data_IF_698925954755
#
_entry.id   IF_698925954755
#
_cell.length_a   1.000
_cell.length_b   1.000
_cell.length_c   1.000
_cell.angle_alpha   90.00
_cell.angle_beta   90.00
_cell.angle_gamma   90.00
#
_symmetry.space_group_name_H-M   'P 1'
#
loop_
_entity.id
_entity.type
_entity.pdbx_description
1 polymer ?
#
# COMPACT_ATOMS: atom_id res chain seq x y z
N UNK A 1 35.62 23.99 30.58
CA UNK A 1 34.87 22.64 30.79
C UNK A 1 34.23 22.90 32.44
N UNK A 2 35.34 22.75 33.59
CA UNK A 2 35.79 22.66 34.52
C UNK A 2 35.33 23.37 35.14
N UNK A 3 34.81 24.88 35.32
CA UNK A 3 34.16 26.33 35.81
C UNK A 3 32.48 25.74 35.79
N UNK A 4 31.46 25.03 34.62
CA UNK A 4 29.99 24.94 34.57
C UNK A 4 29.81 24.02 35.63
N UNK A 5 30.39 22.35 35.57
CA UNK A 5 30.46 21.52 36.39
C UNK A 5 29.90 22.25 37.85
N UNK A 6 31.06 22.73 38.30
CA UNK A 6 30.89 23.04 39.79
C UNK A 6 29.91 24.42 40.16
N UNK A 7 29.23 25.10 39.26
CA UNK A 7 27.77 25.79 39.33
C UNK A 7 26.69 24.84 39.39
N UNK A 8 26.87 23.89 38.46
CA UNK A 8 25.33 22.98 38.77
C UNK A 8 25.45 22.01 39.95
N UNK A 9 26.26 21.93 40.59
CA UNK A 9 26.73 20.56 41.86
C UNK A 9 26.05 19.09 41.03
N UNK A 10 26.72 18.66 39.71
CA UNK A 10 26.37 17.81 39.38
C UNK A 10 27.92 16.80 39.01
N UNK A 11 28.03 15.78 39.89
CA UNK A 11 29.53 14.57 39.60
C UNK A 11 28.89 14.05 38.49
N UNK A 12 29.84 13.75 37.17
CA UNK A 12 30.05 13.43 36.20
C UNK A 12 29.34 11.75 36.12
N UNK A 13 28.49 11.22 36.44
CA UNK A 13 28.09 9.53 36.56
C UNK A 13 27.85 9.45 34.80
N UNK A 14 29.69 8.53 34.15
CA UNK A 14 29.24 8.27 32.90
C UNK A 14 28.22 6.75 33.01
N UNK A 15 27.34 7.00 32.77
CA UNK A 15 26.03 5.68 32.65
C UNK A 15 27.33 5.36 31.16
N UNK A 16 27.61 3.95 31.33
CA UNK A 16 27.85 3.13 30.24
C UNK A 16 26.77 2.69 29.25
N UNK A 17 26.48 3.06 28.24
CA UNK A 17 25.58 2.87 27.51
C UNK A 17 26.02 1.30 26.70
N UNK A 18 25.31 0.29 27.04
CA UNK A 18 25.75 -0.83 26.03
C UNK A 18 25.44 -0.69 24.40
N UNK A 19 26.08 -1.59 23.99
CA UNK A 19 25.92 -1.15 22.34
C UNK A 19 24.60 -1.94 22.03
N UNK A 20 23.28 -1.40 21.57
CA UNK A 20 22.20 -1.81 21.49
C UNK A 20 22.85 -1.92 20.07
N UNK A 21 22.66 -3.88 19.59
CA UNK A 21 22.82 -3.81 17.96
C UNK A 21 21.84 -3.37 17.24
N UNK A 22 22.69 -2.62 16.25
CA UNK A 22 22.14 -1.53 14.96
C UNK A 22 21.49 -2.80 14.26
N UNK A 23 20.09 -3.34 14.08
CA UNK A 23 19.58 -4.02 13.68
C UNK A 23 19.71 -3.02 12.17
N UNK A 24 20.65 -2.91 11.29
CA UNK A 24 20.32 -2.41 9.56
C UNK A 24 19.39 -3.45 9.24
N UNK A 25 18.07 -3.12 9.48
CA UNK A 25 17.19 -3.63 8.31
C UNK A 25 17.55 -3.62 7.02
N UNK A 26 17.59 -3.95 6.28
CA UNK A 26 17.86 -3.82 4.50
C UNK A 26 16.90 -3.33 4.19
N UNK A 27 16.49 -2.06 3.33
CA UNK A 27 15.44 -1.27 2.66
C UNK A 27 15.04 -2.39 2.21
N UNK A 28 13.54 -2.71 2.34
CA UNK A 28 12.80 -3.78 2.28
C UNK A 28 11.84 -3.06 0.99
N UNK A 29 12.07 -3.67 -0.25
CA UNK A 29 12.08 -3.28 -1.22
C UNK A 29 10.00 -2.91 -1.08
N UNK A 30 9.83 -1.97 -0.78
CA UNK A 30 8.62 -1.66 -0.71
C UNK A 30 7.89 -1.87 0.51
N UNK A 31 8.12 -1.30 1.71
CA UNK A 31 7.38 -1.17 3.07
C UNK A 31 5.64 -1.06 2.80
N UNK A 32 4.91 -1.81 3.83
CA UNK A 32 3.41 -1.48 3.63
C UNK A 32 3.25 -0.47 3.52
N UNK A 33 3.67 0.65 4.21
CA UNK A 33 3.48 2.26 4.04
C UNK A 33 3.72 2.60 2.29
N UNK A 34 4.61 2.26 2.03
CA UNK A 34 4.77 2.43 0.18
C UNK A 34 3.30 2.63 -0.75
N UNK A 35 2.99 1.20 -0.46
CA UNK A 35 1.76 0.63 -1.22
C UNK A 35 0.55 1.84 -0.51
N UNK A 36 0.36 1.74 0.53
CA UNK A 36 -1.00 3.23 1.08
C UNK A 36 -0.52 4.26 0.63
N UNK A 37 0.69 4.70 0.35
CA UNK A 37 1.22 5.81 0.14
C UNK A 37 0.94 6.37 -1.38
N UNK A 38 1.71 5.21 -2.27
CA UNK A 38 1.45 5.18 -3.83
C UNK A 38 0.03 5.49 -3.96
N UNK A 39 -1.32 4.64 -4.02
CA UNK A 39 -2.40 4.57 -3.49
C UNK A 39 -3.61 5.65 -3.11
N UNK A 40 -2.90 6.73 -2.28
CA UNK A 40 -3.34 7.29 -1.49
C UNK A 40 -2.88 8.47 -2.50
N UNK A 41 -1.98 8.58 -3.01
CA UNK A 41 -0.74 9.73 -4.18
C UNK A 41 -1.77 9.59 -5.37
N UNK A 42 -2.23 8.56 -5.74
CA UNK A 42 -2.29 7.86 -7.03
C UNK A 42 -4.56 8.17 -7.15
N UNK A 43 -4.95 8.21 -6.17
CA UNK A 43 -6.37 8.40 -6.01
C UNK A 43 -6.73 9.71 -6.22
N UNK A 44 -5.88 10.84 -5.05
CA UNK A 44 -5.71 12.40 -5.27
C UNK A 44 -5.83 12.63 -6.20
N UNK A 45 -4.37 12.48 -7.28
CA UNK A 45 -4.42 12.66 -8.73
C UNK A 45 -5.52 12.79 -9.17
N UNK A 46 -6.05 11.66 -9.60
CA UNK A 46 -7.55 11.16 -10.33
C UNK A 46 -8.29 11.76 -10.05
N UNK A 47 -8.81 12.24 -8.32
CA UNK A 47 -9.67 13.43 -8.04
C UNK A 47 -9.45 14.52 -8.54
N UNK A 48 -8.16 15.21 -8.74
CA UNK A 48 -7.78 16.37 -9.14
C UNK A 48 -7.59 16.58 -10.59
N UNK A 49 -7.70 15.35 -11.16
CA UNK A 49 -7.96 15.36 -12.77
C UNK A 49 -9.54 15.17 -13.37
N UNK A 50 -10.36 14.60 -12.13
CA UNK A 50 -11.57 14.20 -12.55
C UNK A 50 -12.16 15.98 -12.61
N UNK A 51 -11.59 16.31 -11.51
CA UNK A 51 -12.70 17.90 -11.01
C UNK A 51 -12.26 18.87 -11.99
N UNK A 52 -10.85 19.08 -12.11
CA UNK A 52 -10.42 19.83 -13.02
C UNK A 52 -10.97 19.48 -14.49
N UNK A 53 -11.15 18.36 -14.77
CA UNK A 53 -12.04 17.93 -16.05
C UNK A 53 -13.33 18.48 -16.07
N UNK A 54 -14.14 18.25 -15.16
CA UNK A 54 -15.26 18.50 -15.28
C UNK A 54 -15.38 19.99 -16.08
N UNK A 55 -14.67 21.10 -14.80
CA UNK A 55 -14.79 22.61 -14.67
C UNK A 55 -14.25 22.83 -16.02
N UNK A 56 -13.36 21.94 -16.97
CA UNK A 56 -12.75 22.16 -18.62
C UNK A 56 -13.75 21.71 -19.64
N UNK A 57 -14.58 21.12 -19.18
CA UNK A 57 -15.95 20.04 -19.83
C UNK A 57 -17.02 21.56 -19.81
N UNK A 58 -17.29 22.31 -18.65
CA UNK A 58 -18.54 23.03 -18.39
C UNK A 58 -17.69 24.80 -19.55
N UNK A 59 -16.56 24.67 -19.30
CA UNK A 59 -15.76 25.91 -19.77
C UNK A 59 -15.91 25.80 -21.40
N UNK A 60 -15.66 24.69 -21.95
CA UNK A 60 -15.99 24.70 -23.35
C UNK A 60 -16.71 24.20 -24.28
N UNK A 61 -17.78 23.98 -23.35
CA UNK A 61 -19.47 23.98 -23.04
C UNK A 61 -19.96 25.06 -23.48
N UNK A 62 -19.98 26.06 -22.91
CA UNK A 62 -20.25 27.64 -22.68
C UNK A 62 -19.03 28.18 -23.85
N UNK A 63 -18.03 28.35 -24.42
CA UNK A 63 -17.41 28.36 -25.51
C UNK A 63 -17.98 28.02 -26.68
N UNK A 64 -18.32 26.65 -26.74
CA UNK A 64 -19.47 25.98 -27.76
C UNK A 64 -20.69 26.42 -28.08
N UNK A 65 -21.13 26.77 -26.73
CA UNK A 65 -22.75 27.58 -27.06
C UNK A 65 -22.27 28.83 -27.46
N UNK A 66 -21.54 29.82 -26.91
CA UNK A 66 -21.05 31.18 -27.18
C UNK A 66 -20.68 31.25 -28.86
N UNK A 67 -20.20 30.61 -29.30
CA UNK A 67 -19.31 30.33 -30.57
C UNK A 67 -20.25 29.46 -31.90
N UNK A 68 -21.15 28.92 -31.65
CA UNK A 68 -21.98 28.17 -31.95
C UNK A 68 -21.34 26.83 -32.91
N UNK A 69 -19.97 26.95 -32.62
CA UNK A 69 -18.61 25.97 -33.21
C UNK A 69 -18.72 24.76 -33.46
N UNK A 70 -19.05 23.68 -34.20
CA UNK A 70 -18.90 21.91 -34.52
C UNK A 70 -17.77 21.45 -33.81
N UNK A 71 -16.55 22.53 -33.89
CA UNK A 71 -15.39 21.50 -33.81
C UNK A 71 -15.14 21.52 -32.02
N UNK A 72 -15.86 23.07 -31.17
CA UNK A 72 -16.03 22.93 -29.78
C UNK A 72 -16.35 21.76 -29.23
N UNK A 73 -17.23 21.18 -29.53
CA UNK A 73 -18.36 20.18 -29.19
C UNK A 73 -17.71 18.77 -29.52
N UNK A 74 -16.78 18.74 -30.43
CA UNK A 74 -16.52 17.41 -30.77
C UNK A 74 -14.92 17.16 -29.92
N UNK A 75 -14.38 18.60 -29.34
CA UNK A 75 -13.14 18.96 -28.37
C UNK A 75 -14.10 18.40 -26.62
N UNK A 76 -15.19 19.31 -26.39
CA UNK A 76 -15.77 18.54 -25.61
C UNK A 76 -16.18 17.08 -25.08
N UNK A 77 -16.91 16.52 -26.35
CA UNK A 77 -16.95 14.64 -26.42
C UNK A 77 -15.44 14.35 -25.98
N UNK A 78 -14.35 14.32 -26.59
CA UNK A 78 -12.98 14.69 -26.04
C UNK A 78 -12.59 14.47 -24.75
N UNK A 79 -12.74 15.16 -24.17
CA UNK A 79 -12.86 15.89 -22.79
C UNK A 79 -13.47 14.79 -21.72
N UNK A 80 -14.97 14.87 -22.20
CA UNK A 80 -15.96 13.96 -21.37
C UNK A 80 -15.22 12.49 -21.62
N UNK A 81 -14.84 12.06 -22.78
CA UNK A 81 -14.50 10.45 -22.52
C UNK A 81 -12.89 10.12 -21.83
N UNK A 82 -11.75 11.45 -21.70
CA UNK A 82 -10.56 11.48 -20.97
C UNK A 82 -11.10 11.76 -19.54
N UNK A 83 -12.05 12.46 -19.04
CA UNK A 83 -12.57 11.85 -17.59
C UNK A 83 -13.21 11.23 -17.42
N UNK A 84 -14.22 10.27 -18.20
CA UNK A 84 -14.92 9.18 -17.97
C UNK A 84 -13.94 7.83 -18.17
N UNK A 85 -12.69 8.05 -18.39
CA UNK A 85 -11.52 6.92 -18.71
C UNK A 85 -10.45 7.51 -17.35
N UNK A 86 -10.41 8.17 -17.10
CA UNK A 86 -9.58 9.02 -15.76
C UNK A 86 -11.04 8.29 -14.24
N UNK A 87 -12.11 8.49 -14.23
CA UNK A 87 -12.81 7.60 -13.73
C UNK A 87 -12.97 5.74 -13.24
N UNK A 88 -12.85 5.46 -14.65
CA UNK A 88 -12.68 4.27 -14.60
C UNK A 88 -11.61 3.87 -14.17
N UNK A 89 -10.41 4.33 -13.93
CA UNK A 89 -9.17 4.27 -14.02
C UNK A 89 -9.09 4.50 -11.89
N UNK A 90 -9.85 5.27 -11.74
CA UNK A 90 -9.93 5.56 -10.12
C UNK A 90 -11.40 4.27 -9.33
N UNK A 91 -11.89 3.39 -10.47
CA UNK A 91 -12.79 2.11 -9.78
C UNK A 91 -11.46 1.05 -10.11
N UNK A 92 -10.64 0.91 -10.94
CA UNK A 92 -9.82 -0.21 -11.09
C UNK A 92 -8.59 -0.04 -10.16
N UNK A 93 -8.17 0.98 -9.76
CA UNK A 93 -7.21 1.36 -8.78
C UNK A 93 -7.54 0.94 -7.21
N UNK A 94 -9.16 1.11 -6.65
CA UNK A 94 -9.82 0.27 -5.71
C UNK A 94 -10.00 -1.00 -5.63
N UNK A 95 -10.10 -1.77 -7.29
CA UNK A 95 -10.26 -3.20 -7.49
C UNK A 95 -8.89 -3.77 -6.92
N UNK A 96 -7.69 -3.43 -7.37
CA UNK A 96 -6.81 -3.33 -6.97
C UNK A 96 -6.20 -3.38 -5.94
N UNK A 97 -6.42 -2.74 -4.98
CA UNK A 97 -5.81 -2.40 -3.72
C UNK A 97 -6.54 -3.60 -2.67
N UNK A 98 -7.78 -4.11 -3.10
CA UNK A 98 -8.38 -4.87 -2.74
C UNK A 98 -7.80 -6.44 -2.88
N UNK A 99 -7.53 -6.34 -4.45
CA UNK A 99 -7.32 -8.04 -4.76
C UNK A 99 -5.68 -8.15 -3.97
N UNK A 100 -4.93 -7.14 -4.07
CA UNK A 100 -3.27 -6.97 -3.25
C UNK A 100 -3.67 -7.66 -1.75
N UNK A 101 -4.58 -6.96 -1.04
CA UNK A 101 -4.86 -7.24 0.36
C UNK A 101 -5.72 -8.67 0.69
N UNK A 102 -6.24 -8.90 -0.60
CA UNK A 102 -6.98 -9.96 -0.37
C UNK A 102 -5.87 -11.65 -0.82
N UNK A 103 -4.88 -10.98 -1.44
CA UNK A 103 -3.84 -12.02 -1.89
C UNK A 103 -2.86 -11.77 -0.56
N UNK A 104 -2.46 -11.03 0.50
CA UNK A 104 -2.25 -11.15 1.60
C UNK A 104 -2.84 -12.16 2.65
N UNK A 105 -3.81 -12.26 3.05
CA UNK A 105 -5.17 -13.17 3.06
C UNK A 105 -4.95 -14.52 2.87
N UNK A 106 -5.40 -14.93 1.52
CA UNK A 106 -4.75 -16.42 1.51
C UNK A 106 -3.24 -16.77 2.18
N UNK A 107 -3.74 -16.99 3.60
CA UNK A 107 -3.13 -17.79 4.22
C UNK A 107 -2.92 -19.00 3.51
N UNK A 108 -1.91 -19.98 3.55
CA UNK A 108 -1.50 -21.07 2.68
C UNK A 108 -1.95 -21.94 3.47
N UNK A 109 -3.28 -22.76 3.47
CA UNK A 109 -3.64 -24.03 4.19
C UNK A 109 -2.81 -24.94 3.86
N UNK A 110 -1.82 -25.07 4.27
CA UNK A 110 -0.65 -26.30 4.23
C UNK A 110 -1.19 -27.18 4.73
N UNK A 111 -2.23 -27.83 3.62
CA UNK A 111 -2.25 -29.51 4.04
C UNK A 111 -1.17 -30.29 4.37
N UNK A 112 -0.63 -30.13 5.16
CA UNK A 112 0.63 -31.10 5.37
C UNK A 112 0.03 -32.92 5.64
N UNK A 113 0.16 -32.96 4.32
CA UNK A 113 -0.33 -34.57 3.83
C UNK A 113 0.38 -35.28 4.50
N UNK A 114 0.60 -35.57 5.61
CA UNK A 114 1.64 -36.70 6.19
C UNK A 114 1.63 -38.48 5.79
N UNK A 115 1.92 -38.10 4.52
CA UNK A 115 2.20 -39.59 4.03
C UNK A 115 3.38 -40.57 4.68
N UNK A 116 2.81 -41.46 5.65
CA UNK A 116 3.84 -42.19 6.18
C UNK A 116 4.43 -43.65 5.57
N UNK A 117 5.36 -43.32 5.00
CA UNK A 117 5.80 -44.28 4.59
C UNK A 117 6.44 -45.30 5.08
N UNK A 118 5.99 -46.27 5.42
CA UNK A 118 6.48 -47.52 6.49
C UNK A 118 5.70 -48.95 5.99
N UNK A 119 5.78 -49.60 6.96
CA UNK A 119 5.08 -50.72 7.26
C UNK A 119 3.67 -50.55 8.00
N UNK A 120 2.61 -51.03 7.71
CA UNK A 120 1.42 -51.01 8.49
C UNK A 120 1.63 -51.24 10.04
N UNK A 121 2.92 -52.26 10.22
CA UNK A 121 3.15 -52.66 12.37
C UNK A 121 3.98 -51.42 12.99
N UNK A 122 4.48 -50.92 11.64
CA UNK A 122 5.17 -49.09 12.20
C UNK A 122 4.04 -47.88 12.63
N UNK A 123 3.08 -48.18 11.77
CA UNK A 123 1.92 -46.76 12.10
C UNK A 123 1.09 -47.40 13.09
N UNK A 124 1.11 -48.44 13.43
CA UNK A 124 0.29 -49.14 14.62
C UNK A 124 1.03 -48.80 15.91
N UNK A 125 2.10 -48.73 15.98
CA UNK A 125 3.26 -48.33 17.36
C UNK A 125 3.35 -47.09 17.37
N UNK A 126 3.34 -46.47 15.94
CA UNK A 126 3.08 -44.58 16.31
C UNK A 126 2.01 -44.35 16.91
N UNK A 127 0.56 -44.48 16.50
CA UNK A 127 -0.37 -44.54 17.10
C UNK A 127 -0.75 -44.87 18.13
N UNK A 128 -0.18 -46.67 19.24
CA UNK A 128 -0.34 -46.80 20.54
C UNK A 128 0.38 -46.20 21.51
N UNK A 129 1.81 -45.19 20.89
CA UNK A 129 2.39 -44.45 21.41
C UNK A 129 2.40 -42.95 21.75
N UNK A 130 1.29 -42.70 20.53
CA UNK A 130 0.54 -41.38 20.96
C UNK A 130 -0.76 -41.02 22.10
N UNK A 131 -1.43 -42.50 22.22
CA UNK A 131 -2.30 -42.30 22.67
C UNK A 131 -2.42 -43.37 24.15
N UNK A 132 -0.75 -43.09 24.41
CA UNK A 132 -0.45 -43.30 26.02
C UNK A 132 -0.08 -42.06 26.74
#
# INVERSE_FOLDING_TARGET
MKQLDKAFNITPEVVPEEPKPVVKEKPDRLTKNDVEKDYDYTRGNLYSIIEKGQEAIDGILELAQETEQPRAYEVAGQLIKSVSDATDKLMDLQKKLKDVEEEKTKTTNVTNNALFVGSTSDLAKLIKQQNQ
#
